data_IF_367063406679
#
_entry.id   IF_367063406679
#
_cell.length_a   1.000
_cell.length_b   1.000
_cell.length_c   1.000
_cell.angle_alpha   90.00
_cell.angle_beta   90.00
_cell.angle_gamma   90.00
#
_symmetry.space_group_name_H-M   'P 1'
#
loop_
_entity.id
_entity.type
_entity.pdbx_description
1 polymer ?
#
# COMPACT_ATOMS: atom_id res chain seq x y z
N UNK A 1 0.70 -16.83 -34.10
CA UNK A 1 0.98 -18.07 -33.34
C UNK A 1 1.07 -17.17 -32.19
N UNK A 2 0.37 -16.67 -31.00
CA UNK A 2 -0.16 -16.57 -29.82
C UNK A 2 1.13 -17.18 -28.58
N UNK A 3 2.08 -16.84 -28.07
CA UNK A 3 2.91 -18.07 -27.20
C UNK A 3 2.16 -17.71 -26.28
N UNK A 4 2.33 -18.71 -24.86
CA UNK A 4 2.04 -18.80 -23.83
C UNK A 4 1.46 -17.21 -22.83
N UNK A 5 0.26 -17.01 -22.33
CA UNK A 5 0.23 -15.48 -21.71
C UNK A 5 -0.01 -16.08 -20.63
N UNK A 6 -0.09 -14.64 -19.85
CA UNK A 6 0.93 -14.84 -18.27
C UNK A 6 -0.75 -15.32 -17.41
N UNK A 7 -1.77 -14.98 -17.74
CA UNK A 7 -3.19 -15.15 -16.80
C UNK A 7 -3.80 -16.50 -17.26
N UNK A 8 -3.71 -16.92 -18.33
CA UNK A 8 -4.87 -17.28 -19.18
C UNK A 8 -5.76 -16.54 -19.57
N UNK A 9 -6.50 -15.54 -19.23
CA UNK A 9 -6.68 -14.33 -19.67
C UNK A 9 -6.45 -13.23 -21.08
N UNK A 10 -6.69 -13.42 -22.17
CA UNK A 10 -5.91 -12.41 -23.00
C UNK A 10 -6.11 -11.03 -22.65
N UNK A 11 -7.45 -10.69 -21.80
CA UNK A 11 -7.82 -9.04 -21.75
C UNK A 11 -6.95 -8.79 -20.33
N UNK A 12 -6.73 -9.85 -19.35
CA UNK A 12 -5.91 -9.46 -18.31
C UNK A 12 -4.34 -9.30 -18.59
N UNK A 13 -3.79 -10.16 -19.12
CA UNK A 13 -2.77 -10.22 -19.97
C UNK A 13 -2.40 -8.28 -21.21
N UNK A 14 -3.04 -7.89 -21.73
CA UNK A 14 -3.89 -6.95 -22.13
C UNK A 14 -3.37 -6.24 -21.30
N UNK A 15 -4.54 -6.10 -20.35
CA UNK A 15 -4.19 -5.01 -19.35
C UNK A 15 -3.24 -4.60 -18.39
N UNK A 16 -2.24 -6.02 -17.85
CA UNK A 16 -0.80 -6.29 -16.87
C UNK A 16 0.02 -5.34 -18.11
N UNK A 17 0.08 -5.50 -19.16
CA UNK A 17 0.65 -4.84 -20.10
C UNK A 17 0.51 -3.22 -20.12
N UNK A 18 -0.84 -2.99 -20.36
CA UNK A 18 -1.20 -1.48 -20.33
C UNK A 18 -1.10 -0.64 -19.00
N UNK A 19 -0.94 -1.32 -18.13
CA UNK A 19 -1.07 -0.74 -16.54
C UNK A 19 0.67 -0.90 -16.24
N UNK A 20 1.32 -1.15 -16.69
CA UNK A 20 2.94 -1.53 -16.35
C UNK A 20 3.48 0.08 -15.66
N UNK A 21 3.13 0.88 -16.41
CA UNK A 21 3.53 2.34 -16.30
C UNK A 21 2.64 3.06 -14.76
N UNK A 22 1.36 2.68 -15.04
CA UNK A 22 0.86 3.13 -13.92
C UNK A 22 0.86 2.51 -12.65
N UNK A 23 1.72 1.16 -12.64
CA UNK A 23 1.52 0.84 -11.25
C UNK A 23 2.82 1.41 -10.40
N UNK A 24 3.81 1.36 -11.96
CA UNK A 24 5.55 2.44 -10.72
C UNK A 24 5.48 3.47 -10.70
N UNK A 25 4.25 4.35 -11.25
CA UNK A 25 3.89 5.79 -11.04
C UNK A 25 3.54 5.89 -9.80
N UNK A 26 1.92 5.08 -9.36
CA UNK A 26 1.76 4.71 -8.37
C UNK A 26 2.51 4.42 -6.98
N UNK A 27 3.20 3.67 -6.74
CA UNK A 27 4.74 3.22 -6.10
C UNK A 27 5.40 4.72 -6.05
N UNK A 28 5.73 5.41 -6.80
CA UNK A 28 6.35 6.51 -6.78
C UNK A 28 5.69 7.46 -6.02
N UNK A 29 4.56 7.98 -6.95
CA UNK A 29 3.20 8.88 -5.85
C UNK A 29 3.03 8.38 -4.24
N UNK A 30 3.11 7.25 -4.16
CA UNK A 30 2.94 6.72 -2.75
C UNK A 30 4.13 7.10 -1.99
N UNK A 31 5.47 6.92 -2.31
CA UNK A 31 6.91 6.92 -1.81
C UNK A 31 7.05 8.34 -1.26
N UNK A 32 6.19 9.66 -2.55
CA UNK A 32 6.55 10.73 -2.82
C UNK A 32 5.56 11.14 -1.34
N UNK A 33 4.07 10.63 -1.44
CA UNK A 33 3.36 11.16 -0.03
C UNK A 33 3.77 10.71 1.29
N UNK A 34 4.54 9.74 1.39
CA UNK A 34 5.25 9.29 2.41
C UNK A 34 6.63 9.80 2.94
N UNK A 35 7.18 10.90 2.29
CA UNK A 35 8.62 11.84 1.98
C UNK A 35 7.94 13.13 2.28
N UNK A 36 6.77 13.33 1.85
CA UNK A 36 6.39 14.77 1.44
C UNK A 36 6.31 15.57 3.03
N UNK A 37 6.83 16.73 3.05
CA UNK A 37 6.46 17.47 4.35
C UNK A 37 5.34 18.32 4.14
N UNK A 38 4.42 18.19 5.36
CA UNK A 38 3.23 18.89 5.44
C UNK A 38 3.15 20.33 4.73
N UNK A 39 4.14 20.93 4.89
CA UNK A 39 4.48 22.22 4.95
C UNK A 39 4.31 22.54 3.42
N UNK A 40 4.50 21.29 2.43
CA UNK A 40 4.12 21.49 0.93
C UNK A 40 3.40 21.33 0.69
N UNK A 41 2.28 22.23 1.02
CA UNK A 41 0.76 21.54 0.78
C UNK A 41 0.02 21.65 -0.73
N UNK A 42 0.70 22.26 -1.48
CA UNK A 42 0.69 22.52 -3.15
C UNK A 42 1.08 21.30 -3.97
N UNK A 43 2.40 20.99 -3.57
CA UNK A 43 3.23 19.40 -4.13
C UNK A 43 2.43 18.07 -3.59
N UNK A 44 1.57 18.03 -2.17
CA UNK A 44 1.11 17.03 -2.01
C UNK A 44 -0.37 17.35 -2.57
N UNK A 45 -0.64 18.62 -2.88
CA UNK A 45 -2.19 18.25 -3.49
C UNK A 45 -2.12 17.80 -4.76
N UNK A 46 -1.01 17.98 -5.62
CA UNK A 46 -1.00 17.69 -7.06
C UNK A 46 -0.51 15.82 -6.95
N UNK A 47 0.20 15.42 -6.21
CA UNK A 47 0.76 14.08 -5.87
C UNK A 47 -0.82 13.36 -6.26
N UNK A 48 -1.47 13.82 -4.43
CA UNK A 48 -2.82 13.18 -4.03
C UNK A 48 -4.05 13.23 -5.44
N UNK A 49 -3.96 14.25 -6.61
CA UNK A 49 -4.96 14.23 -7.35
C UNK A 49 -4.52 13.41 -8.57
N UNK A 50 -2.90 13.32 -9.25
CA UNK A 50 -2.41 12.46 -10.01
C UNK A 50 -2.71 10.85 -9.53
N UNK A 51 -2.43 10.59 -8.23
CA UNK A 51 -2.90 9.40 -7.81
C UNK A 51 -4.19 8.78 -7.70
N UNK A 52 -5.14 10.11 -7.43
CA UNK A 52 -6.66 9.91 -7.91
C UNK A 52 -6.99 9.40 -8.99
N UNK A 53 -6.44 9.93 -10.56
CA UNK A 53 -6.48 9.66 -11.65
C UNK A 53 -6.02 8.39 -11.65
N UNK A 54 -5.10 8.00 -11.56
CA UNK A 54 -4.53 6.35 -11.76
C UNK A 54 -5.06 5.68 -11.40
N UNK A 55 -5.53 5.51 -10.18
CA UNK A 55 -6.78 4.88 -9.01
C UNK A 55 -8.23 4.83 -9.97
N UNK A 56 -8.50 5.82 -10.68
CA UNK A 56 -9.93 6.38 -11.56
C UNK A 56 -9.63 4.85 -12.48
N UNK A 57 -8.64 5.04 -13.35
CA UNK A 57 -8.28 4.26 -14.37
C UNK A 57 -8.45 2.94 -14.15
N UNK A 58 -7.32 2.32 -13.54
CA UNK A 58 -7.25 1.46 -12.65
C UNK A 58 -8.54 0.48 -12.18
N UNK A 59 -9.94 1.27 -12.00
CA UNK A 59 -11.11 0.79 -10.91
C UNK A 59 -11.49 0.78 -12.59
N UNK A 60 -12.17 2.01 -13.44
CA UNK A 60 -12.18 1.53 -14.93
C UNK A 60 -12.38 0.36 -15.57
N UNK A 61 -10.57 -0.09 -15.44
CA UNK A 61 -10.11 -1.20 -16.59
C UNK A 61 -10.69 -2.44 -15.70
N UNK A 62 -10.72 -2.54 -13.88
CA UNK A 62 -10.74 -4.19 -13.59
C UNK A 62 -12.59 -3.75 -13.25
N UNK A 63 -13.42 -2.89 -13.53
CA UNK A 63 -14.61 -3.12 -13.49
C UNK A 63 -15.40 -3.65 -14.89
N UNK A 64 -14.71 -3.37 -16.40
CA UNK A 64 -14.67 -3.94 -17.12
C UNK A 64 -14.27 -5.48 -17.44
N UNK A 65 -12.89 -5.75 -16.58
CA UNK A 65 -12.93 -7.16 -16.76
C UNK A 65 -13.19 -8.04 -15.70
N UNK A 66 -14.02 -7.72 -14.94
CA UNK A 66 -14.90 -7.89 -13.80
C UNK A 66 -13.95 -8.56 -12.91
N UNK A 67 -12.72 -8.22 -12.85
CA UNK A 67 -12.07 -9.24 -11.86
C UNK A 67 -12.55 -9.15 -10.28
N UNK A 68 -13.68 -8.29 -9.90
CA UNK A 68 -14.67 -8.32 -8.31
C UNK A 68 -15.66 -7.41 -8.60
N UNK A 69 -16.32 -8.04 -9.35
CA UNK A 69 -17.89 -7.62 -9.32
C UNK A 69 -18.54 -6.82 -8.18
N UNK A 70 -18.48 -7.25 -6.88
CA UNK A 70 -18.95 -6.52 -5.96
C UNK A 70 -18.05 -6.05 -4.91
N UNK A 71 -16.82 -5.42 -5.44
CA UNK A 71 -16.43 -4.57 -5.16
C UNK A 71 -15.30 -4.13 -6.23
N UNK A 72 -15.46 -2.72 -6.63
CA UNK A 72 -14.62 -2.24 -8.12
C UNK A 72 -13.18 -1.80 -7.10
N UNK A 73 -13.22 -1.29 -6.17
CA UNK A 73 -11.80 -0.68 -5.39
C UNK A 73 -11.22 -1.98 -5.04
N UNK A 74 -11.38 -3.10 -4.42
CA UNK A 74 -10.86 -4.58 -4.55
C UNK A 74 -10.51 -4.96 -5.75
N UNK A 75 -11.23 -4.73 -6.82
CA UNK A 75 -10.66 -5.10 -8.49
C UNK A 75 -9.71 -4.27 -8.57
N UNK A 76 -9.62 -2.97 -8.56
CA UNK A 76 -8.39 -2.27 -8.97
C UNK A 76 -7.06 -2.61 -8.54
N UNK A 77 -6.96 -3.11 -6.78
CA UNK A 77 -6.00 -3.11 -5.90
C UNK A 77 -5.66 -4.61 -6.46
N UNK A 78 -6.14 -5.49 -7.46
CA UNK A 78 -6.07 -7.11 -7.73
C UNK A 78 -5.40 -6.95 -8.74
N UNK A 79 -6.23 -5.63 -9.83
CA UNK A 79 -5.21 -5.50 -10.97
C UNK A 79 -4.20 -4.77 -10.85
N UNK A 80 -3.69 -4.07 -9.82
CA UNK A 80 -2.70 -3.22 -9.05
C UNK A 80 -1.66 -4.37 -9.15
N UNK A 81 -1.58 -5.55 -8.23
CA UNK A 81 -1.43 -6.23 -7.73
C UNK A 81 -0.72 -7.10 -8.38
N UNK A 82 -1.85 -7.79 -9.53
CA UNK A 82 -1.10 -8.75 -10.78
C UNK A 82 -0.22 -8.26 -11.64
N UNK A 83 -0.19 -7.12 -11.93
CA UNK A 83 0.71 -5.97 -12.44
C UNK A 83 1.86 -6.47 -12.00
N UNK A 84 2.38 -5.58 -10.51
CA UNK A 84 3.30 -5.79 -10.27
C UNK A 84 4.05 -7.25 -9.84
N UNK A 85 3.58 -8.32 -10.07
CA UNK A 85 3.96 -9.56 -9.80
C UNK A 85 4.07 -9.59 -10.97
N UNK A 86 3.56 -10.08 -11.93
CA UNK A 86 4.13 -10.02 -13.47
C UNK A 86 5.21 -9.19 -14.15
N UNK A 87 5.22 -7.94 -13.50
CA UNK A 87 6.67 -7.38 -14.03
C UNK A 87 7.92 -7.43 -12.82
N UNK A 88 7.79 -7.93 -11.65
CA UNK A 88 8.74 -8.21 -10.53
C UNK A 88 9.09 -9.65 -11.74
N UNK A 89 8.31 -10.46 -11.58
CA UNK A 89 8.29 -12.11 -11.96
C UNK A 89 9.53 -11.89 -13.36
N UNK A 90 9.09 -10.85 -14.29
CA UNK A 90 9.41 -10.69 -15.61
C UNK A 90 11.06 -10.16 -15.55
N UNK A 91 11.07 -9.22 -14.62
CA UNK A 91 12.68 -8.84 -14.30
C UNK A 91 13.21 -9.83 -14.04
N UNK A 92 12.90 -10.62 -13.17
CA UNK A 92 13.77 -11.33 -12.48
C UNK A 92 14.25 -12.13 -13.25
N UNK A 93 12.80 -12.89 -14.08
CA UNK A 93 13.27 -14.58 -14.39
C UNK A 93 13.39 -13.96 -16.54
N UNK A 94 14.01 -12.76 -16.92
CA UNK A 94 14.00 -12.24 -18.43
C UNK A 94 12.91 -12.97 -19.21
N UNK A 95 11.98 -12.91 -18.44
CA UNK A 95 10.93 -14.15 -19.51
C UNK A 95 9.64 -13.83 -19.25
N UNK A 96 8.68 -14.19 -19.46
CA UNK A 96 6.98 -13.80 -19.91
C UNK A 96 6.71 -14.88 -18.19
N UNK A 97 5.92 -14.27 -17.32
CA UNK A 97 5.86 -15.42 -16.10
C UNK A 97 4.34 -15.94 -16.52
N UNK A 98 4.65 -17.30 -15.69
CA UNK A 98 3.13 -18.07 -16.26
C UNK A 98 2.36 -18.05 -15.49
N UNK A 99 1.20 -18.45 -15.82
CA UNK A 99 -0.07 -17.99 -14.10
C UNK A 99 0.31 -18.87 -13.55
N UNK A 100 1.12 -20.11 -13.51
CA UNK A 100 1.23 -20.72 -12.07
C UNK A 100 2.74 -19.55 -11.18
N UNK A 101 3.45 -19.14 -11.91
CA UNK A 101 4.45 -18.16 -10.85
C UNK A 101 3.53 -16.89 -10.58
N UNK A 102 2.23 -16.16 -11.40
CA UNK A 102 1.75 -15.39 -11.19
C UNK A 102 0.92 -15.83 -9.77
N UNK A 103 0.15 -16.78 -9.31
CA UNK A 103 -0.67 -17.22 -8.55
C UNK A 103 0.01 -17.55 -7.66
N UNK A 104 1.38 -18.48 -7.92
CA UNK A 104 1.98 -18.22 -6.06
C UNK A 104 2.50 -17.27 -5.94
N UNK A 105 3.47 -16.33 -6.36
CA UNK A 105 3.21 -14.87 -6.04
C UNK A 105 2.74 -13.94 -4.83
N UNK A 106 1.73 -14.41 -6.09
CA UNK A 106 0.07 -13.47 -5.59
C UNK A 106 -0.61 -13.93 -3.58
N UNK A 107 0.24 -15.11 -3.75
CA UNK A 107 -0.48 -16.35 -2.79
C UNK A 107 0.32 -16.30 -2.19
N UNK A 108 1.84 -16.09 -2.21
CA UNK A 108 2.87 -16.09 -1.11
C UNK A 108 3.02 -14.24 -0.47
N UNK A 109 3.29 -13.44 -1.47
CA UNK A 109 2.83 -12.05 -1.43
C UNK A 109 1.29 -11.27 0.38
N UNK A 110 0.26 -12.44 -0.31
CA UNK A 110 -1.23 -12.40 0.15
C UNK A 110 -0.81 -12.59 2.09
N UNK A 111 0.14 -13.83 2.18
CA UNK A 111 0.66 -14.28 3.88
C UNK A 111 1.45 -13.64 4.02
N UNK A 112 2.35 -13.43 3.87
CA UNK A 112 3.54 -11.93 3.71
C UNK A 112 2.70 -10.81 4.25
N UNK A 113 1.67 -10.29 3.64
CA UNK A 113 0.76 -9.08 4.17
C UNK A 113 -0.21 -9.27 5.18
N UNK A 114 -0.78 -10.53 5.57
CA UNK A 114 -1.47 -11.25 6.77
C UNK A 114 -0.43 -10.94 8.03
N UNK A 115 0.72 -11.68 7.89
CA UNK A 115 1.84 -11.47 9.34
C UNK A 115 2.44 -9.98 9.15
N UNK A 116 2.68 -9.03 8.02
CA UNK A 116 3.16 -7.51 8.82
C UNK A 116 2.22 -6.77 9.27
N UNK A 117 0.90 -7.03 8.82
CA UNK A 117 -0.64 -6.75 9.38
C UNK A 117 -0.64 -6.81 11.01
N UNK A 118 -0.12 -8.10 11.47
CA UNK A 118 -0.06 -8.39 12.56
C UNK A 118 0.47 -7.79 13.55
N UNK A 119 2.01 -8.02 13.01
CA UNK A 119 3.40 -7.37 13.49
C UNK A 119 3.37 -5.81 13.85
N UNK A 120 2.42 -5.19 12.69
CA UNK A 120 1.92 -3.40 12.29
C UNK A 120 1.02 -2.91 13.74
N UNK A 121 0.16 -4.19 14.05
CA UNK A 121 -1.00 -3.75 14.98
C UNK A 121 -0.35 -3.66 16.03
N UNK A 122 0.59 -4.97 16.68
CA UNK A 122 0.82 -5.45 17.67
C UNK A 122 2.21 -3.88 18.00
N UNK A 123 2.87 -2.99 16.83
CA UNK A 123 3.35 -2.30 17.20
C UNK A 123 2.84 -0.78 17.59
N UNK A 124 1.79 -0.93 16.73
CA UNK A 124 0.48 0.21 16.88
C UNK A 124 0.49 0.45 18.89
N UNK A 125 -0.14 -1.22 19.29
CA UNK A 125 -0.26 -1.60 20.55
C UNK A 125 0.77 -0.80 21.82
N UNK A 126 2.03 -1.25 21.55
CA UNK A 126 3.08 -0.92 21.97
C UNK A 126 3.52 0.21 22.21
N UNK A 127 3.15 1.36 21.07
CA UNK A 127 3.52 2.78 20.97
C UNK A 127 2.43 3.09 21.83
N UNK A 128 0.86 2.61 21.86
CA UNK A 128 0.19 3.55 22.37
C UNK A 128 0.20 3.67 23.71
N UNK A 129 0.37 2.09 24.94
CA UNK A 129 1.43 1.44 25.78
C UNK A 129 2.23 3.10 26.06
N UNK A 130 3.15 2.88 25.61
CA UNK A 130 4.39 4.08 26.13
C UNK A 130 4.11 5.38 25.74
N UNK A 131 3.33 5.72 25.25
CA UNK A 131 2.68 7.13 25.21
C UNK A 131 1.89 7.21 26.22
N UNK A 132 0.84 6.09 26.25
CA UNK A 132 0.24 6.58 27.94
C UNK A 132 1.48 6.76 29.21
N UNK A 133 2.38 5.62 29.58
CA UNK A 133 3.46 5.79 30.21
C UNK A 133 3.85 7.14 30.40
N UNK A 134 4.56 7.51 29.69
CA UNK A 134 4.99 8.80 29.04
C UNK A 134 4.01 9.95 29.73
N UNK A 135 2.84 10.08 29.54
CA UNK A 135 1.87 10.95 29.80
C UNK A 135 1.61 10.81 31.38
N UNK A 136 1.56 9.65 31.42
CA UNK A 136 1.36 9.41 33.78
C UNK A 136 3.04 10.07 34.13
N UNK A 137 3.83 9.73 33.86
CA UNK A 137 5.38 10.00 34.16
C UNK A 137 5.42 11.49 33.99
N UNK A 138 4.66 12.07 33.00
CA UNK A 138 5.11 14.03 32.78
C UNK A 138 3.85 14.28 33.90
N UNK A 139 2.59 14.12 34.30
CA UNK A 139 1.55 14.52 34.76
C UNK A 139 1.93 14.24 36.39
N UNK A 140 3.04 12.95 37.08
CA UNK A 140 3.24 12.56 38.20
C UNK A 140 4.51 14.15 38.74
N UNK A 141 5.51 14.26 37.44
CA UNK A 141 6.63 15.10 37.76
C UNK A 141 5.94 16.44 37.75
N UNK A 142 4.74 16.50 37.21
CA UNK A 142 4.02 18.08 37.43
C UNK A 142 3.17 17.73 38.73
N UNK A 143 2.81 16.74 39.37
CA UNK A 143 2.30 17.02 40.75
C UNK A 143 3.25 17.09 41.90
N UNK A 144 4.24 16.73 41.60
CA UNK A 144 5.36 16.83 42.92
C UNK A 144 5.99 18.27 43.16
N UNK A 145 6.41 18.61 41.69
CA UNK A 145 7.10 20.00 41.25
C UNK A 145 5.59 20.80 42.24
N UNK A 146 4.52 20.38 42.07
CA UNK A 146 3.53 21.86 42.62
C UNK A 146 3.36 21.54 43.98
N UNK A 147 3.51 19.93 44.68
CA UNK A 147 3.45 19.72 46.01
C UNK A 147 4.79 20.43 46.29
N UNK A 148 5.86 20.54 45.98
CA UNK A 148 7.01 21.13 46.90
C UNK A 148 7.12 22.74 46.37
N UNK A 149 6.60 23.17 46.00
CA UNK A 149 6.13 24.87 45.38
C UNK A 149 5.69 25.48 46.56
N UNK A 150 4.21 24.59 46.53
CA UNK A 150 3.24 24.70 47.76
C UNK A 150 3.78 24.39 49.08
N UNK A 151 4.68 23.73 49.60
CA UNK A 151 5.53 23.22 50.62
C UNK A 151 6.73 24.25 50.98
N UNK A 152 6.95 24.99 50.21
CA UNK A 152 8.48 26.04 50.75
C UNK A 152 7.48 27.43 50.49
N UNK A 153 6.15 28.11 50.72
CA UNK A 153 5.51 28.94 50.75
C UNK A 153 4.56 28.68 52.65
#
# INVERSE_FOLDING_TARGET
>A
MTGPGMTHDPDLDSAITEFRYVAQRLRTLDQQMLTAAVDRYKHFAAIKHERAELWANLRGKAEKLQLVPEDHHLGARALLLVTEVAWILHARNRRKPTPAMIKAMVRDMGELAKRDRVEAEADKVETEFRMRTLAVRVSAAQAITRHIDLSAA
#
